data_IF_547609171283
#
_entry.id   IF_547609171283
#
_cell.length_a   1.000
_cell.length_b   1.000
_cell.length_c   1.000
_cell.angle_alpha   90.00
_cell.angle_beta   90.00
_cell.angle_gamma   90.00
#
_symmetry.space_group_name_H-M   'P 1'
#
loop_
_entity.id
_entity.type
_entity.pdbx_description
1 polymer ?
#
# COMPACT_ATOMS: atom_id res chain seq x y z
N UNK A 1 -7.66 -33.44 -0.29
CA UNK A 1 -6.42 -32.85 -0.10
C UNK A 1 -5.92 -33.24 1.37
N UNK A 2 -5.15 -33.11 1.73
CA UNK A 2 -4.46 -34.30 2.89
C UNK A 2 -5.23 -33.18 4.24
N UNK A 3 -5.64 -34.17 5.27
CA UNK A 3 -6.29 -33.53 6.50
C UNK A 3 -6.18 -32.20 6.93
N UNK A 4 -4.71 -32.03 7.21
CA UNK A 4 -4.29 -30.85 8.00
C UNK A 4 -4.23 -29.50 6.42
N UNK A 5 -4.11 -29.89 5.25
CA UNK A 5 -5.05 -28.68 4.56
C UNK A 5 -6.33 -28.32 4.20
N UNK A 6 -7.47 -29.49 4.55
CA UNK A 6 -8.06 -29.38 4.39
C UNK A 6 -8.56 -27.81 6.16
N UNK A 7 -8.35 -28.42 7.16
CA UNK A 7 -8.16 -27.14 8.26
C UNK A 7 -7.86 -26.29 7.99
N UNK A 8 -6.58 -25.86 7.09
CA UNK A 8 -6.57 -24.70 6.41
C UNK A 8 -6.88 -23.87 6.31
N UNK A 9 -7.76 -24.88 4.99
CA UNK A 9 -8.55 -23.84 4.59
C UNK A 9 -10.28 -23.87 4.46
N UNK A 10 -10.53 -24.59 5.80
CA UNK A 10 -11.80 -24.07 6.45
C UNK A 10 -11.07 -22.96 7.01
N UNK A 11 -10.13 -22.92 8.15
CA UNK A 11 -9.81 -21.63 8.73
C UNK A 11 -9.47 -20.28 7.43
N UNK A 12 -9.26 -19.99 6.28
CA UNK A 12 -9.13 -19.51 5.66
C UNK A 12 -11.38 -18.85 5.18
N UNK A 13 -11.99 -20.13 5.07
CA UNK A 13 -13.15 -19.68 4.58
C UNK A 13 -13.90 -18.98 5.90
N UNK A 14 -13.52 -19.25 7.01
CA UNK A 14 -14.45 -18.75 7.88
C UNK A 14 -13.46 -17.28 8.91
N UNK A 15 -12.29 -17.36 8.62
CA UNK A 15 -11.70 -16.02 8.83
C UNK A 15 -11.92 -14.73 8.14
N UNK A 16 -12.25 -14.94 6.89
CA UNK A 16 -12.33 -13.98 6.44
C UNK A 16 -14.06 -13.01 6.09
N UNK A 17 -14.81 -13.52 6.42
CA UNK A 17 -16.13 -12.75 6.32
C UNK A 17 -16.52 -11.80 7.67
N UNK A 18 -15.94 -11.44 7.58
CA UNK A 18 -16.09 -9.96 8.74
C UNK A 18 -16.12 -8.77 7.93
N UNK A 19 -15.86 -7.95 7.00
CA UNK A 19 -16.02 -6.97 6.81
C UNK A 19 -16.25 -7.00 5.57
N UNK A 20 -16.23 -7.91 4.09
CA UNK A 20 -16.70 -7.91 2.50
C UNK A 20 -17.08 -9.25 2.55
N UNK A 21 -18.40 -9.06 1.14
CA UNK A 21 -18.74 -10.75 1.01
C UNK A 21 -17.70 -11.23 0.39
N UNK A 22 -16.50 -11.81 0.41
CA UNK A 22 -15.56 -12.54 -0.62
C UNK A 22 -16.38 -13.73 -0.94
N UNK A 23 -16.23 -14.07 -2.42
CA UNK A 23 -16.61 -15.35 -2.81
C UNK A 23 -15.75 -16.51 -2.95
N UNK A 24 -15.43 -17.70 -2.33
CA UNK A 24 -14.16 -18.58 -2.38
C UNK A 24 -14.76 -19.57 -3.62
N UNK A 25 -13.24 -20.04 -4.15
CA UNK A 25 -13.23 -21.18 -5.59
C UNK A 25 -12.15 -22.00 -4.58
N UNK A 26 -12.42 -23.36 -4.89
CA UNK A 26 -11.20 -24.20 -4.23
C UNK A 26 -10.90 -25.44 -5.57
N UNK A 27 -9.57 -25.41 -5.77
CA UNK A 27 -9.04 -26.24 -6.53
C UNK A 27 -7.80 -27.18 -5.99
N UNK A 28 -7.83 -28.48 -6.01
CA UNK A 28 -6.58 -29.12 -5.79
C UNK A 28 -6.09 -29.67 -6.76
N UNK A 29 -4.60 -29.48 -6.70
CA UNK A 29 -3.58 -30.05 -7.88
C UNK A 29 -2.99 -30.73 -7.25
N UNK A 30 -2.22 -32.03 -8.20
CA UNK A 30 -1.17 -32.18 -7.73
C UNK A 30 -0.61 -33.10 -9.37
N UNK A 31 -0.73 -34.18 -9.83
CA UNK A 31 0.02 -34.40 -11.39
C UNK A 31 -1.70 -34.03 -12.46
N UNK A 32 -2.60 -34.00 -11.76
CA UNK A 32 -3.23 -33.25 -12.49
C UNK A 32 -4.00 -31.83 -11.40
N UNK A 33 -5.05 -31.50 -11.82
CA UNK A 33 -5.70 -29.89 -11.31
C UNK A 33 -7.70 -30.59 -11.51
N UNK A 34 -8.10 -30.13 -9.90
CA UNK A 34 -10.00 -31.02 -10.29
C UNK A 34 -10.37 -29.56 -9.11
N UNK A 35 -11.41 -28.81 -9.34
CA UNK A 35 -12.24 -27.95 -8.36
C UNK A 35 -13.01 -28.88 -8.11
N UNK A 36 -12.47 -28.37 -6.21
CA UNK A 36 -13.09 -29.00 -5.17
C UNK A 36 -14.70 -28.32 -4.99
N UNK A 37 -15.07 -26.91 -5.05
CA UNK A 37 -15.39 -26.06 -5.30
C UNK A 37 -15.64 -24.76 -5.93
N UNK A 38 -16.92 -24.00 -6.66
CA UNK A 38 -16.25 -22.87 -7.82
C UNK A 38 -17.47 -22.20 -6.45
N UNK A 39 -17.68 -21.02 -7.44
CA UNK A 39 -18.28 -19.84 -6.71
C UNK A 39 -19.85 -19.72 -6.34
N UNK A 40 -20.35 -20.71 -7.34
CA UNK A 40 -21.63 -20.76 -7.21
C UNK A 40 -21.70 -21.74 -5.73
N UNK A 41 -20.61 -23.00 -5.82
CA UNK A 41 -21.28 -23.83 -4.80
C UNK A 41 -20.61 -22.98 -3.26
N UNK A 42 -20.09 -22.27 -3.57
CA UNK A 42 -19.87 -21.17 -2.28
C UNK A 42 -20.99 -20.22 -1.91
N UNK A 43 -21.65 -19.93 -2.57
CA UNK A 43 -23.04 -19.05 -2.66
C UNK A 43 -24.16 -19.91 -2.16
N UNK A 44 -24.01 -21.04 -2.31
CA UNK A 44 -24.78 -21.72 -2.03
C UNK A 44 -24.78 -23.00 -0.98
N UNK A 45 -23.22 -22.51 -0.22
CA UNK A 45 -23.59 -22.92 1.19
C UNK A 45 -22.71 -24.24 0.62
N UNK A 46 -22.21 -24.85 -0.12
CA UNK A 46 -21.44 -26.25 -0.41
C UNK A 46 -20.63 -26.70 -0.20
N UNK A 47 -19.53 -24.98 0.06
CA UNK A 47 -17.84 -25.57 0.05
C UNK A 47 -17.62 -26.01 1.24
N UNK A 48 -17.79 -26.35 2.47
CA UNK A 48 -17.82 -26.78 3.64
C UNK A 48 -17.78 -28.30 3.26
N UNK A 49 -18.88 -28.93 2.89
CA UNK A 49 -19.48 -30.38 2.51
C UNK A 49 -18.38 -30.70 1.01
N UNK A 50 -17.96 -30.40 0.49
CA UNK A 50 -17.44 -30.52 -0.93
C UNK A 50 -16.01 -30.64 -0.48
N UNK A 51 -15.63 -29.48 0.34
CA UNK A 51 -13.89 -29.63 0.65
C UNK A 51 -13.67 -30.92 1.69
N UNK A 52 -15.12 -31.12 2.84
CA UNK A 52 -14.87 -32.63 3.74
C UNK A 52 -14.64 -33.90 2.80
N UNK A 53 -15.56 -33.92 1.48
CA UNK A 53 -15.35 -34.97 0.60
C UNK A 53 -14.39 -34.88 -0.13
N UNK A 54 -13.38 -34.40 -0.42
CA UNK A 54 -12.43 -33.73 -1.15
C UNK A 54 -11.55 -35.06 -1.30
N UNK A 55 -11.13 -36.05 -1.82
CA UNK A 55 -9.70 -36.97 -1.49
C UNK A 55 -9.10 -36.52 -1.84
N UNK A 56 -7.55 -36.47 -0.83
CA UNK A 56 -6.17 -36.31 -1.09
C UNK A 56 -5.68 -37.21 -2.92
N UNK A 57 -4.65 -35.61 -3.24
CA UNK A 57 -4.25 -36.33 -4.69
C UNK A 57 -2.53 -36.36 -4.48
N UNK A 58 -2.37 -37.73 -3.67
CA UNK A 58 -1.03 -38.09 -3.38
C UNK A 58 0.18 -38.60 -4.61
N UNK A 59 0.49 -37.23 -5.72
CA UNK A 59 1.22 -37.60 -6.48
C UNK A 59 2.09 -36.62 -6.74
N UNK A 60 2.44 -36.00 -7.91
CA UNK A 60 3.89 -34.83 -8.39
C UNK A 60 2.75 -33.23 -8.03
N UNK A 61 3.41 -32.39 -8.06
CA UNK A 61 3.22 -31.16 -7.85
C UNK A 61 3.42 -29.64 -9.21
N UNK A 62 2.43 -30.31 -9.91
CA UNK A 62 1.90 -29.80 -11.31
C UNK A 62 1.54 -28.55 -11.19
N UNK A 63 2.19 -27.20 -10.40
CA UNK A 63 1.61 -25.91 -9.75
C UNK A 63 1.45 -25.24 -11.24
N UNK A 64 2.28 -24.75 -12.55
CA UNK A 64 1.71 -24.02 -13.53
C UNK A 64 0.27 -24.62 -14.16
N UNK A 65 0.32 -25.97 -14.57
CA UNK A 65 -0.51 -26.81 -15.02
C UNK A 65 -2.08 -26.49 -13.87
N UNK A 66 -1.57 -26.45 -12.80
CA UNK A 66 -2.47 -25.88 -12.04
C UNK A 66 -3.18 -24.35 -11.90
N UNK A 67 -2.70 -23.66 -12.02
CA UNK A 67 -2.69 -21.98 -12.56
C UNK A 67 -3.66 -21.77 -13.69
N UNK A 68 -3.04 -22.60 -14.89
CA UNK A 68 -3.90 -22.38 -15.90
C UNK A 68 -4.86 -23.16 -16.14
N UNK A 69 -5.07 -24.38 -15.44
CA UNK A 69 -6.40 -24.97 -14.98
C UNK A 69 -7.54 -24.04 -14.61
N UNK A 70 -7.15 -23.23 -13.22
CA UNK A 70 -7.80 -22.18 -12.87
C UNK A 70 -8.13 -20.87 -13.65
N UNK A 71 -7.03 -20.68 -14.42
CA UNK A 71 -7.62 -19.53 -15.11
C UNK A 71 -8.91 -19.64 -15.72
N UNK A 72 -8.89 -20.73 -16.58
CA UNK A 72 -9.68 -21.15 -17.61
C UNK A 72 -10.62 -21.80 -16.81
N UNK A 73 -10.97 -22.40 -15.90
CA UNK A 73 -12.51 -23.34 -15.34
C UNK A 73 -12.80 -22.41 -14.24
N UNK A 74 -12.08 -21.61 -13.29
CA UNK A 74 -12.17 -21.03 -12.63
C UNK A 74 -13.00 -19.45 -13.05
N UNK A 75 -11.71 -18.51 -13.01
CA UNK A 75 -11.88 -17.09 -13.06
C UNK A 75 -12.12 -16.55 -14.37
N UNK A 76 -12.11 -17.40 -15.58
CA UNK A 76 -12.37 -16.84 -16.80
C UNK A 76 -14.29 -17.60 -17.21
N UNK A 77 -14.15 -18.67 -16.50
CA UNK A 77 -15.89 -19.44 -16.27
C UNK A 77 -16.89 -18.73 -15.62
N UNK A 78 -17.80 -18.27 -16.61
CA UNK A 78 -18.73 -17.55 -15.94
C UNK A 78 -20.18 -18.66 -15.58
N UNK A 79 -19.74 -19.95 -15.71
CA UNK A 79 -20.73 -20.69 -15.15
C UNK A 79 -20.07 -21.29 -14.02
N UNK A 80 -18.82 -21.02 -13.48
CA UNK A 80 -18.11 -21.30 -12.28
C UNK A 80 -18.71 -20.16 -11.03
N UNK A 81 -19.10 -19.00 -11.66
CA UNK A 81 -19.58 -18.10 -10.72
C UNK A 81 -19.13 -16.95 -10.80
N UNK A 82 -17.83 -16.50 -11.79
CA UNK A 82 -16.72 -16.08 -11.59
C UNK A 82 -17.84 -14.31 -12.21
N UNK A 83 -17.06 -13.27 -11.54
CA UNK A 83 -17.71 -11.94 -12.02
C UNK A 83 -16.61 -11.28 -12.69
N UNK A 84 -16.70 -10.52 -13.73
CA UNK A 84 -15.91 -10.21 -14.77
C UNK A 84 -15.32 -8.77 -13.87
N UNK A 85 -16.11 -8.04 -13.32
CA UNK A 85 -15.41 -6.84 -12.59
C UNK A 85 -15.05 -7.15 -11.04
N UNK A 86 -14.87 -8.21 -10.98
CA UNK A 86 -14.23 -8.63 -9.03
C UNK A 86 -12.50 -8.42 -9.47
N UNK A 87 -12.21 -8.10 -7.90
CA UNK A 87 -10.65 -8.35 -7.78
C UNK A 87 -10.46 -9.33 -7.49
N UNK A 88 -9.51 -10.38 -8.41
CA UNK A 88 -9.13 -11.76 -8.50
C UNK A 88 -8.10 -11.87 -7.99
N UNK A 89 -8.04 -12.76 -6.54
CA UNK A 89 -7.23 -13.17 -5.59
C UNK A 89 -6.68 -14.34 -5.84
N UNK A 90 -5.42 -15.25 -6.12
CA UNK A 90 -5.11 -16.18 -6.32
C UNK A 90 -3.96 -17.01 -4.87
N UNK A 91 -4.71 -17.76 -3.85
CA UNK A 91 -4.24 -18.13 -3.12
C UNK A 91 -3.26 -19.49 -3.39
N UNK A 92 -2.00 -19.76 -3.52
CA UNK A 92 -1.22 -20.92 -3.71
C UNK A 92 -0.94 -21.86 -2.23
N UNK A 93 -0.86 -22.43 -2.27
CA UNK A 93 -0.79 -23.04 -0.92
C UNK A 93 0.00 -24.54 -1.05
N UNK A 94 1.36 -24.75 -1.22
CA UNK A 94 2.04 -25.83 -1.21
C UNK A 94 3.18 -26.51 -0.24
N UNK A 95 3.13 -27.79 -0.19
CA UNK A 95 4.13 -28.36 0.33
C UNK A 95 5.30 -28.62 -0.31
N UNK A 96 5.43 -28.49 -1.60
CA UNK A 96 6.18 -29.13 -2.52
C UNK A 96 6.59 -28.54 -3.68
N UNK A 97 7.91 -28.44 -4.30
CA UNK A 97 7.91 -27.32 -5.31
C UNK A 97 8.02 -27.76 -6.62
N UNK A 98 7.31 -26.56 -7.32
CA UNK A 98 6.74 -27.21 -8.86
C UNK A 98 7.50 -28.30 -9.40
N UNK A 99 6.98 -29.55 -9.89
CA UNK A 99 7.46 -30.42 -10.74
C UNK A 99 7.30 -29.90 -12.49
N UNK A 100 6.84 -29.24 -12.60
CA UNK A 100 6.48 -28.98 -14.24
C UNK A 100 7.26 -27.11 -14.10
N UNK A 101 6.99 -26.95 -15.67
CA UNK A 101 7.74 -25.36 -15.90
C UNK A 101 6.51 -24.67 -16.92
N UNK A 102 6.92 -23.36 -16.74
CA UNK A 102 5.69 -22.64 -17.25
C UNK A 102 5.91 -22.44 -18.66
N UNK A 103 6.70 -23.26 -19.41
CA UNK A 103 6.97 -23.52 -20.99
C UNK A 103 5.15 -23.56 -21.76
N UNK A 104 4.86 -24.21 -21.01
CA UNK A 104 3.44 -24.86 -22.26
C UNK A 104 2.21 -23.82 -21.35
N UNK A 105 1.68 -23.26 -19.91
CA UNK A 105 0.82 -22.86 -19.46
C UNK A 105 0.91 -21.21 -19.59
N UNK A 106 1.97 -20.85 -20.41
CA UNK A 106 1.73 -19.03 -19.80
C UNK A 106 0.82 -18.91 -18.26
N UNK A 107 1.34 -19.27 -17.63
CA UNK A 107 0.10 -19.27 -15.92
C UNK A 107 0.99 -17.96 -15.59
N UNK A 108 2.35 -17.49 -15.30
CA UNK A 108 2.14 -16.43 -14.41
C UNK A 108 2.24 -15.35 -15.42
N UNK A 109 2.42 -15.13 -16.61
CA UNK A 109 1.85 -14.11 -17.65
C UNK A 109 0.57 -14.22 -17.60
N UNK A 110 -0.21 -14.69 -18.07
CA UNK A 110 -1.28 -14.85 -18.11
C UNK A 110 -2.42 -14.45 -16.82
N UNK A 111 -1.85 -14.94 -15.93
CA UNK A 111 -2.35 -14.28 -14.80
C UNK A 111 -1.93 -12.47 -14.60
N UNK A 112 -1.08 -12.39 -14.77
CA UNK A 112 -0.76 -10.87 -14.90
C UNK A 112 -1.43 -9.82 -15.67
N UNK A 113 -1.37 -10.43 -17.13
CA UNK A 113 -2.38 -10.27 -17.76
C UNK A 113 -3.83 -9.72 -17.55
N UNK A 114 -4.53 -10.63 -16.71
CA UNK A 114 -5.95 -10.49 -16.33
C UNK A 114 -5.88 -10.16 -14.71
N UNK A 115 -4.94 -9.33 -14.24
CA UNK A 115 -5.02 -8.37 -12.84
C UNK A 115 -5.49 -9.27 -11.70
N UNK A 116 -4.58 -10.77 -11.83
CA UNK A 116 -4.81 -11.89 -10.88
C UNK A 116 -3.64 -11.64 -9.54
N UNK A 117 -3.69 -11.42 -8.56
CA UNK A 117 -2.89 -10.84 -7.26
C UNK A 117 -2.51 -12.76 -6.88
N UNK A 118 -1.35 -12.72 -6.53
CA UNK A 118 -0.68 -14.55 -6.70
C UNK A 118 0.00 -14.17 -5.17
N UNK A 119 -1.00 -14.81 -4.16
CA UNK A 119 0.16 -14.77 -2.34
C UNK A 119 0.50 -16.38 -3.01
N UNK A 120 1.78 -16.66 -2.59
CA UNK A 120 2.06 -17.84 -2.13
C UNK A 120 2.45 -18.53 -0.91
N UNK A 121 2.04 -19.70 -0.24
CA UNK A 121 2.09 -20.39 1.59
C UNK A 121 3.53 -21.50 0.96
N UNK A 122 4.77 -21.30 1.77
CA UNK A 122 5.47 -22.58 1.29
C UNK A 122 5.11 -23.44 2.53
N UNK A 123 4.92 -24.51 2.29
CA UNK A 123 4.37 -25.02 4.26
C UNK A 123 6.12 -26.01 3.90
N UNK A 124 6.32 -26.40 5.34
CA UNK A 124 7.76 -27.23 5.58
C UNK A 124 8.60 -27.07 4.62
N UNK A 125 9.28 -27.89 4.30
CA UNK A 125 10.59 -27.66 3.75
C UNK A 125 10.67 -27.42 1.69
N UNK A 126 10.75 -26.49 1.26
CA UNK A 126 10.36 -26.22 0.19
C UNK A 126 11.31 -24.91 -0.13
N UNK A 127 11.42 -24.66 -1.16
CA UNK A 127 12.81 -23.91 -2.24
C UNK A 127 11.78 -22.65 -2.51
N UNK A 128 12.61 -21.74 -1.57
CA UNK A 128 11.78 -20.52 -1.47
C UNK A 128 12.03 -19.61 -2.62
N UNK A 129 12.89 -19.51 -3.46
CA UNK A 129 13.44 -19.36 -4.58
C UNK A 129 12.34 -19.44 -5.73
N UNK A 130 12.21 -20.74 -5.86
CA UNK A 130 11.05 -21.14 -6.53
C UNK A 130 9.97 -21.23 -6.24
N UNK A 131 9.44 -20.93 -5.03
CA UNK A 131 8.01 -20.60 -4.71
C UNK A 131 7.87 -18.91 -5.33
N UNK A 132 9.09 -18.18 -4.74
CA UNK A 132 8.63 -16.52 -5.37
C UNK A 132 8.56 -16.20 -6.79
N UNK A 133 8.80 -17.39 -7.41
CA UNK A 133 8.73 -16.94 -9.03
C UNK A 133 7.19 -17.07 -9.42
N UNK A 134 6.26 -17.30 -8.27
CA UNK A 134 4.55 -17.75 -8.39
C UNK A 134 4.12 -16.57 -7.97
N UNK A 135 4.37 -16.37 -7.38
CA UNK A 135 3.86 -14.64 -6.40
C UNK A 135 4.08 -13.65 -7.39
N UNK A 136 2.95 -12.73 -6.88
CA UNK A 136 3.18 -11.11 -8.11
C UNK A 136 3.83 -10.46 -6.82
N UNK A 137 4.18 -9.27 -8.13
CA UNK A 137 5.15 -8.21 -7.13
C UNK A 137 4.67 -7.97 -5.93
N UNK A 138 5.09 -6.73 -4.37
CA UNK A 138 6.65 -7.61 -4.72
C UNK A 138 6.62 -8.41 -3.91
N UNK A 139 7.41 -10.06 -4.80
CA UNK A 139 7.54 -11.31 -4.66
C UNK A 139 7.95 -11.43 -2.77
N UNK A 140 8.57 -11.08 -2.09
CA UNK A 140 8.74 -10.93 -0.85
C UNK A 140 8.22 -10.85 -0.05
N UNK A 141 6.80 -9.48 -0.43
CA UNK A 141 6.02 -9.91 0.51
C UNK A 141 4.88 -10.94 0.41
N UNK A 142 4.65 -10.92 -0.84
CA UNK A 142 3.29 -12.16 -1.59
C UNK A 142 3.49 -13.44 -1.72
N UNK A 143 4.63 -14.13 -1.16
CA UNK A 143 5.64 -15.30 -0.57
C UNK A 143 5.80 -15.55 0.79
N UNK A 144 5.13 -16.65 1.61
CA UNK A 144 5.08 -17.07 2.85
C UNK A 144 5.84 -18.16 2.92
N UNK A 145 6.41 -18.34 4.55
CA UNK A 145 6.65 -19.75 4.57
C UNK A 145 6.68 -20.08 6.17
N UNK A 146 5.40 -21.23 6.26
CA UNK A 146 4.95 -21.87 7.60
C UNK A 146 5.65 -23.45 8.13
N UNK A 147 6.09 -23.37 8.80
CA UNK A 147 6.31 -24.79 9.03
C UNK A 147 5.03 -25.91 9.52
N UNK A 148 3.74 -25.32 9.54
CA UNK A 148 2.77 -26.21 9.40
C UNK A 148 1.58 -25.52 9.49
N UNK A 149 0.29 -26.09 8.90
CA UNK A 149 -0.57 -25.73 8.76
C UNK A 149 -2.02 -24.89 9.90
N UNK A 150 -0.52 -24.79 11.38
CA UNK A 150 -1.18 -23.99 12.56
C UNK A 150 -1.34 -22.46 12.24
N UNK A 151 0.34 -22.37 11.16
CA UNK A 151 0.75 -20.93 11.09
C UNK A 151 0.31 -20.29 9.75
N UNK A 152 -0.74 -20.97 9.48
CA UNK A 152 -1.76 -19.97 8.61
C UNK A 152 -2.74 -19.18 9.45
N UNK A 153 -2.71 -19.50 10.64
CA UNK A 153 -3.73 -18.13 11.64
C UNK A 153 -2.92 -16.76 11.60
N UNK A 154 -1.37 -16.93 11.78
CA UNK A 154 -0.58 -15.60 12.04
C UNK A 154 -0.71 -14.93 10.34
N UNK A 155 -0.55 -15.57 9.31
CA UNK A 155 -0.42 -15.22 7.94
C UNK A 155 -1.78 -14.75 7.32
N UNK A 156 -2.46 -15.33 7.76
CA UNK A 156 -4.15 -15.18 7.35
C UNK A 156 -5.09 -13.34 7.92
N UNK A 157 -4.10 -12.98 9.21
CA UNK A 157 -4.38 -12.01 9.26
C UNK A 157 -3.57 -10.76 8.66
N UNK A 158 -2.08 -11.21 7.96
CA UNK A 158 -1.49 -10.20 7.50
C UNK A 158 -2.22 -10.11 5.83
N UNK A 159 -2.79 -11.48 5.50
CA UNK A 159 -3.13 -11.66 4.13
C UNK A 159 -4.60 -10.86 3.89
N UNK A 160 -5.13 -11.24 5.08
CA UNK A 160 -6.46 -10.02 5.01
C UNK A 160 -6.31 -8.65 5.11
N UNK A 161 -5.06 -7.93 5.77
CA UNK A 161 -4.81 -6.72 5.77
C UNK A 161 -4.45 -6.47 4.67
N UNK A 162 -3.86 -7.63 3.29
CA UNK A 162 -3.35 -7.09 2.34
C UNK A 162 -4.70 -7.16 1.21
N UNK A 163 -5.22 -8.26 1.52
CA UNK A 163 -6.39 -8.08 0.72
C UNK A 163 -7.51 -7.13 0.75
N UNK A 164 -7.43 -6.66 1.95
CA UNK A 164 -8.22 -5.25 2.48
C UNK A 164 -7.54 -4.34 1.41
N UNK A 165 -6.32 -3.94 1.97
CA UNK A 165 -6.11 -2.59 1.03
C UNK A 165 -6.00 -3.06 -0.71
N UNK A 166 -6.22 -3.55 -1.09
CA UNK A 166 -5.83 -4.30 -2.33
C UNK A 166 -8.21 -3.76 -2.74
N UNK A 167 -8.60 -4.20 -1.93
CA UNK A 167 -10.05 -4.13 -2.30
C UNK A 167 -10.45 -2.57 -1.81
N UNK A 168 -9.57 -1.19 -1.18
CA UNK A 168 -9.54 -0.05 -1.08
C UNK A 168 -9.13 0.65 -2.19
N UNK A 169 -8.00 -0.16 -3.15
CA UNK A 169 -7.26 0.81 -3.81
C UNK A 169 -7.17 -0.25 -4.86
N UNK A 170 -8.41 -0.27 -5.99
CA UNK A 170 -8.67 -1.08 -6.91
C UNK A 170 -6.94 -1.10 -8.38
N UNK A 171 -5.78 -1.40 -7.28
CA UNK A 171 -4.73 -1.74 -8.36
C UNK A 171 -4.06 -2.30 -7.08
N UNK A 172 -4.23 -3.76 -7.35
CA UNK A 172 -3.48 -4.66 -6.06
C UNK A 172 -2.07 -5.30 -6.86
N UNK A 173 -1.19 -4.22 -7.41
CA UNK A 173 0.17 -4.09 -8.33
C UNK A 173 0.87 -3.43 -7.37
N UNK A 174 0.52 -2.65 -6.40
CA UNK A 174 1.00 -2.12 -5.57
C UNK A 174 2.62 -2.01 -4.75
N UNK A 175 3.47 -2.79 -5.31
CA UNK A 175 4.79 -2.27 -4.85
C UNK A 175 4.63 -0.99 -4.89
N UNK A 176 4.93 -0.34 -3.71
CA UNK A 176 5.11 1.53 -3.49
C UNK A 176 3.68 1.89 -4.46
N UNK A 177 2.98 2.52 -3.25
CA UNK A 177 1.68 3.56 -4.00
C UNK A 177 2.82 4.52 -4.08
N UNK A 178 2.67 5.35 -5.23
CA UNK A 178 3.46 6.66 -5.91
C UNK A 178 2.51 7.50 -5.65
N UNK A 179 1.48 7.34 -6.49
CA UNK A 179 0.35 8.70 -6.91
C UNK A 179 -0.88 8.33 -6.69
N UNK A 180 -1.28 7.12 -6.95
CA UNK A 180 -2.41 6.72 -6.91
C UNK A 180 -3.71 7.14 -5.73
N UNK A 181 -3.45 7.15 -4.64
CA UNK A 181 -3.66 7.70 -3.20
C UNK A 181 -3.45 9.31 -3.13
N UNK A 182 -2.94 9.96 -4.39
CA UNK A 182 -1.95 11.06 -3.88
C UNK A 182 -2.51 12.20 -3.38
N UNK A 183 -3.86 12.02 -3.40
CA UNK A 183 -4.70 13.74 -3.02
C UNK A 183 -4.11 14.70 -3.31
N UNK A 184 -3.46 15.05 -4.65
CA UNK A 184 -3.09 16.45 -4.60
C UNK A 184 -3.43 17.38 -5.22
N UNK A 185 -3.51 18.47 -4.30
CA UNK A 185 -4.25 19.52 -3.87
C UNK A 185 -4.83 19.65 -2.42
N UNK A 186 -4.62 18.66 -1.83
CA UNK A 186 -5.58 18.67 -0.33
C UNK A 186 -4.52 20.03 0.46
N UNK A 187 -3.27 20.47 0.34
CA UNK A 187 -3.11 22.20 0.59
C UNK A 187 -2.75 22.78 -0.76
N UNK A 188 -2.57 24.17 -0.91
CA UNK A 188 -2.30 24.71 -2.19
C UNK A 188 -1.86 26.50 -1.42
N UNK A 189 -0.98 27.07 -2.02
CA UNK A 189 -0.06 28.18 -2.09
C UNK A 189 0.77 28.51 -3.61
N UNK A 190 0.05 29.89 -3.60
CA UNK A 190 0.60 30.59 -5.04
C UNK A 190 1.77 30.77 -4.43
N UNK A 191 2.70 30.68 -5.01
CA UNK A 191 4.09 31.32 -4.98
C UNK A 191 4.61 32.69 -5.52
N UNK A 192 3.67 32.93 -6.87
CA UNK A 192 3.97 34.10 -7.66
C UNK A 192 2.47 33.73 -8.51
N UNK A 193 2.23 34.49 -9.66
CA UNK A 193 1.24 34.60 -10.39
C UNK A 193 0.90 33.55 -11.68
N UNK A 194 2.28 32.58 -11.81
CA UNK A 194 2.37 31.69 -12.30
C UNK A 194 3.01 30.22 -11.88
N UNK A 195 3.27 30.46 -10.71
CA UNK A 195 3.54 29.40 -10.08
C UNK A 195 2.71 28.51 -8.39
N UNK A 196 2.10 27.66 -8.74
CA UNK A 196 1.38 27.23 -8.12
C UNK A 196 2.20 26.07 -7.54
N UNK A 197 1.57 25.63 -5.91
CA UNK A 197 2.31 24.31 -5.10
C UNK A 197 1.56 23.72 -4.18
N UNK A 198 0.89 22.12 -4.78
CA UNK A 198 0.03 21.59 -3.80
C UNK A 198 0.69 20.58 -3.56
N UNK A 199 -0.22 20.70 -2.23
CA UNK A 199 0.33 19.60 -1.16
C UNK A 199 -0.87 17.87 -1.91
N UNK A 200 0.29 16.75 -1.42
CA UNK A 200 -0.13 15.68 -2.03
C UNK A 200 0.21 14.79 -1.07
N UNK A 201 -0.73 14.29 0.07
CA UNK A 201 -0.36 13.80 1.29
C UNK A 201 -0.23 11.84 1.41
N UNK A 202 -1.19 11.75 0.02
CA UNK A 202 -1.25 10.25 0.14
C UNK A 202 -0.04 9.77 -1.15
N UNK A 203 0.47 10.77 -1.78
CA UNK A 203 1.86 9.89 -2.34
C UNK A 203 3.18 9.39 -1.82
N UNK A 204 3.58 8.17 -2.62
CA UNK A 204 4.82 7.65 -1.90
C UNK A 204 4.53 6.96 -0.38
N UNK A 205 2.99 6.51 -0.18
CA UNK A 205 2.86 5.08 0.63
C UNK A 205 2.38 6.52 2.12
N UNK A 206 1.98 7.20 1.64
CA UNK A 206 1.00 8.93 2.41
C UNK A 206 2.41 9.14 3.28
N UNK A 207 3.78 8.96 2.67
CA UNK A 207 4.77 9.99 2.96
C UNK A 207 4.56 10.85 2.62
N UNK A 208 4.07 11.35 1.75
CA UNK A 208 3.32 12.58 1.12
C UNK A 208 4.67 13.51 0.09
N UNK A 209 3.92 14.33 -0.86
CA UNK A 209 4.92 15.29 -1.52
C UNK A 209 4.54 16.26 -1.71
N UNK A 210 5.33 17.80 -2.28
CA UNK A 210 4.67 18.85 -3.06
C UNK A 210 4.71 18.48 -4.23
N UNK A 211 3.68 19.56 -5.13
CA UNK A 211 3.88 19.12 -6.59
C UNK A 211 4.01 21.12 -7.22
N UNK A 212 4.96 21.14 -7.15
CA UNK A 212 5.09 22.59 -7.90
C UNK A 212 4.67 22.82 -9.98
N UNK A 213 4.04 23.66 -10.06
CA UNK A 213 3.66 24.03 -11.27
C UNK A 213 4.29 24.77 -11.44
N UNK A 214 4.46 25.45 -13.27
CA UNK A 214 4.46 26.66 -13.74
C UNK A 214 3.64 27.14 -14.86
N UNK A 215 2.92 28.03 -14.71
CA UNK A 215 2.50 28.64 -16.10
C UNK A 215 1.28 27.81 -16.59
N UNK A 216 1.31 28.07 -17.90
CA UNK A 216 0.49 26.92 -18.69
C UNK A 216 1.04 25.57 -19.19
N UNK A 217 1.93 25.18 -18.49
CA UNK A 217 2.84 24.24 -18.65
C UNK A 217 2.49 23.13 -17.86
N UNK A 218 2.04 21.43 -18.69
CA UNK A 218 1.71 20.37 -17.51
C UNK A 218 2.90 19.71 -16.90
N UNK A 219 3.73 20.40 -17.04
CA UNK A 219 5.19 19.56 -16.42
C UNK A 219 5.10 20.16 -14.77
N UNK A 220 4.54 19.10 -14.01
CA UNK A 220 4.89 19.18 -12.12
C UNK A 220 6.12 18.42 -11.99
N UNK A 221 7.08 19.35 -11.05
CA UNK A 221 7.98 19.19 -10.46
C UNK A 221 7.50 18.67 -9.15
N UNK A 222 8.01 17.20 -8.67
CA UNK A 222 7.48 16.82 -7.66
C UNK A 222 8.58 16.91 -6.71
N UNK A 223 8.77 17.67 -5.26
CA UNK A 223 9.17 18.07 -4.30
C UNK A 223 9.01 17.03 -3.11
N UNK A 224 10.22 16.13 -2.44
CA UNK A 224 10.19 15.25 -1.83
C UNK A 224 10.86 14.67 -0.43
N UNK A 225 10.88 14.35 0.42
CA UNK A 225 11.97 13.62 1.35
C UNK A 225 12.17 12.06 1.42
N UNK A 226 12.86 11.65 0.47
CA UNK A 226 13.08 10.13 0.78
C UNK A 226 13.38 9.64 2.15
N UNK A 227 13.95 10.18 3.12
CA UNK A 227 14.21 9.84 4.17
C UNK A 227 12.89 10.36 5.46
N UNK A 228 11.73 10.77 4.67
CA UNK A 228 10.95 11.12 5.59
C UNK A 228 10.33 9.32 5.99
N UNK A 229 9.57 9.27 6.97
CA UNK A 229 8.74 8.06 6.94
C UNK A 229 7.56 7.62 6.02
N UNK A 230 6.96 7.11 5.75
CA UNK A 230 5.81 6.47 5.55
C UNK A 230 4.68 7.01 6.33
N UNK A 231 3.48 7.03 5.56
CA UNK A 231 2.29 7.67 6.85
C UNK A 231 2.47 8.88 7.41
N UNK A 232 3.45 9.74 7.02
CA UNK A 232 3.41 10.73 7.69
C UNK A 232 3.14 12.13 6.96
N UNK A 233 2.49 11.95 6.11
CA UNK A 233 1.34 13.06 5.58
C UNK A 233 1.94 14.18 5.20
N UNK A 234 3.20 14.33 4.48
CA UNK A 234 4.28 15.52 4.17
C UNK A 234 2.97 16.29 3.16
N UNK A 235 2.75 17.60 2.52
CA UNK A 235 1.97 18.24 2.18
C UNK A 235 0.56 18.43 2.92
N UNK A 236 0.60 18.16 4.17
CA UNK A 236 -1.08 18.19 4.64
C UNK A 236 -0.77 19.87 4.89
N UNK A 237 0.20 20.81 5.01
CA UNK A 237 -0.10 21.87 4.92
C UNK A 237 1.06 22.35 4.32
N UNK A 238 1.02 24.04 3.72
CA UNK A 238 1.94 23.94 2.60
C UNK A 238 1.78 25.77 2.79
N UNK A 239 3.14 26.12 3.36
CA UNK A 239 3.45 27.68 3.39
C UNK A 239 4.41 28.38 2.07
N UNK A 240 4.88 29.65 1.85
CA UNK A 240 5.95 29.75 1.27
C UNK A 240 6.43 31.25 2.10
N UNK A 241 7.54 31.28 1.84
CA UNK A 241 8.43 32.56 2.38
C UNK A 241 9.60 32.56 1.58
N UNK A 242 10.33 34.09 1.93
CA UNK A 242 11.62 34.03 1.21
C UNK A 242 12.58 34.91 2.30
N UNK A 243 13.80 34.51 2.19
CA UNK A 243 15.03 35.09 3.05
C UNK A 243 16.33 35.78 1.70
N UNK A 244 16.88 36.59 2.07
CA UNK A 244 17.71 37.32 1.50
C UNK A 244 17.67 36.90 0.02
N UNK A 245 16.63 37.13 -0.88
CA UNK A 245 16.07 36.34 -2.22
C UNK A 245 16.12 34.82 -2.16
N UNK A 246 15.82 33.97 -1.51
CA UNK A 246 15.64 32.50 -1.40
C UNK A 246 14.94 32.55 -1.31
N UNK A 247 13.80 31.51 -2.21
CA UNK A 247 12.64 31.26 -1.76
C UNK A 247 12.63 30.09 -0.95
N UNK A 248 11.70 29.87 0.43
CA UNK A 248 11.51 28.80 0.85
C UNK A 248 10.23 28.24 0.88
N UNK A 249 10.19 27.04 1.03
CA UNK A 249 9.05 26.05 1.38
C UNK A 249 8.35 25.60 2.42
N UNK A 250 7.79 25.78 3.46
CA UNK A 250 7.32 24.87 4.36
C UNK A 250 6.37 23.83 4.19
N UNK A 251 6.43 22.49 4.32
CA UNK A 251 5.53 21.89 5.01
C UNK A 251 5.68 20.94 6.10
N UNK A 252 3.84 20.87 6.16
CA UNK A 252 3.42 20.07 6.96
C UNK A 252 3.42 18.67 7.04
N UNK A 253 4.07 17.51 8.40
CA UNK A 253 3.92 16.42 8.41
C UNK A 253 3.48 16.04 9.64
N UNK A 254 2.32 16.45 9.63
CA UNK A 254 1.53 16.40 11.37
C UNK A 254 1.28 14.71 11.96
N UNK A 255 1.21 13.68 11.01
CA UNK A 255 1.42 12.40 11.20
C UNK A 255 2.79 11.58 11.27
N UNK A 256 4.25 12.26 10.99
CA UNK A 256 5.14 11.87 11.47
C UNK A 256 5.52 11.32 12.89
N UNK A 257 6.02 10.19 13.04
CA UNK A 257 6.47 9.46 13.87
C UNK A 257 5.53 9.77 15.03
N UNK A 258 4.10 9.93 14.52
CA UNK A 258 3.27 10.11 15.48
C UNK A 258 3.18 11.54 16.83
N UNK A 259 4.22 11.51 15.81
CA UNK A 259 4.58 13.87 17.09
C UNK A 259 3.96 14.90 15.94
N UNK A 260 4.31 14.37 14.75
CA UNK A 260 4.53 15.65 13.75
C UNK A 260 5.57 16.78 13.26
N UNK A 261 5.31 16.69 12.38
CA UNK A 261 7.24 17.38 11.74
C UNK A 261 6.76 18.61 11.33
N UNK A 262 7.85 19.71 10.49
CA UNK A 262 7.65 20.41 9.92
C UNK A 262 9.01 20.26 9.00
N UNK A 263 9.00 20.30 7.79
CA UNK A 263 10.38 20.26 6.49
C UNK A 263 10.58 22.00 6.15
N UNK A 264 11.41 22.16 6.03
CA UNK A 264 12.00 23.61 4.88
C UNK A 264 12.82 23.03 4.27
N UNK A 265 12.18 23.59 3.15
CA UNK A 265 12.85 23.23 1.38
C UNK A 265 13.68 24.75 0.88
N UNK A 266 15.18 24.34 0.53
CA UNK A 266 15.43 25.35 -0.67
C UNK A 266 15.94 25.15 -1.49
N UNK A 267 16.15 25.61 -2.23
CA UNK A 267 16.47 25.45 -3.81
C UNK A 267 18.36 25.52 -3.78
N UNK A 268 18.77 24.43 -4.15
CA UNK A 268 20.03 24.41 -4.43
C UNK A 268 20.22 24.31 -5.73
N UNK A 269 21.06 24.71 -6.52
CA UNK A 269 21.56 24.14 -7.83
C UNK A 269 20.15 23.82 -8.65
N UNK A 270 19.01 24.81 -8.44
CA UNK A 270 17.86 24.50 -9.20
C UNK A 270 17.16 23.18 -9.22
N UNK A 271 17.52 22.53 -7.96
CA UNK A 271 17.13 21.23 -6.94
C UNK A 271 16.65 21.79 -5.71
N UNK A 272 15.11 21.26 -5.02
CA UNK A 272 14.63 21.31 -3.65
C UNK A 272 15.01 20.91 -2.95
N UNK A 273 15.80 21.05 -1.71
CA UNK A 273 16.44 20.31 -0.48
C UNK A 273 15.94 20.57 1.04
N UNK A 274 15.77 19.42 1.63
CA UNK A 274 16.10 19.89 3.43
C UNK A 274 16.66 20.28 3.54
N UNK A 275 16.04 21.77 3.50
CA UNK A 275 17.58 22.92 4.94
C UNK A 275 17.17 22.67 6.34
N UNK A 276 16.01 22.17 6.87
CA UNK A 276 15.76 21.94 8.19
C UNK A 276 14.44 20.78 8.61
N UNK A 277 14.88 20.39 9.54
CA UNK A 277 13.29 19.52 10.35
C UNK A 277 13.04 19.58 11.53
N UNK A 278 12.13 20.25 11.99
CA UNK A 278 11.37 20.56 13.23
C UNK A 278 10.84 19.37 13.84
N UNK A 279 10.73 18.89 15.00
CA UNK A 279 9.27 18.20 15.12
C UNK A 279 8.76 18.62 16.62
N UNK A 280 7.12 18.09 16.29
CA UNK A 280 6.83 18.35 17.51
C UNK A 280 7.16 17.47 19.12
N UNK A 281 6.82 18.11 20.12
CA UNK A 281 7.37 17.65 21.29
C UNK A 281 6.39 16.87 22.03
N UNK A 282 4.49 16.46 21.51
CA UNK A 282 3.99 15.81 21.82
C UNK A 282 3.43 15.04 20.64
N UNK A 283 3.42 13.47 21.02
CA UNK A 283 2.46 12.33 20.35
C UNK A 283 0.86 13.03 19.90
N UNK A 284 0.52 12.90 18.94
CA UNK A 284 -0.88 13.15 18.58
C UNK A 284 -1.10 14.66 18.51
N UNK A 285 -0.46 15.41 19.17
CA UNK A 285 -0.75 16.93 18.93
C UNK A 285 -1.08 17.08 17.62
N UNK A 286 -0.85 17.17 16.51
CA UNK A 286 -0.64 17.08 15.17
C UNK A 286 0.07 18.49 15.02
N UNK A 287 1.02 18.30 15.19
CA UNK A 287 2.00 19.50 15.01
C UNK A 287 2.34 19.37 13.50
N UNK A 288 2.44 20.85 12.99
CA UNK A 288 2.58 20.87 11.68
C UNK A 288 1.33 20.66 10.77
N UNK A 289 -0.22 20.80 11.51
CA UNK A 289 -1.19 20.93 10.63
C UNK A 289 -1.51 22.29 10.10
N UNK A 290 -0.89 23.22 10.33
CA UNK A 290 -1.02 24.26 9.82
C UNK A 290 0.03 25.54 9.71
N UNK A 291 0.03 25.83 8.84
CA UNK A 291 1.52 26.92 8.53
C UNK A 291 0.81 27.89 8.14
N UNK A 292 1.69 29.42 8.89
CA UNK A 292 1.63 30.69 8.30
C UNK A 292 2.99 31.59 8.49
N UNK A 293 3.25 31.70 7.16
CA UNK A 293 4.58 32.54 7.06
C UNK A 293 4.09 34.14 7.51
N UNK A 294 5.08 34.95 8.20
CA UNK A 294 4.69 36.09 8.22
C UNK A 294 5.74 37.51 7.65
N UNK A 295 5.64 37.85 7.71
CA UNK A 295 6.79 39.22 6.84
C UNK A 295 6.04 40.31 7.81
N UNK A 296 6.25 41.08 8.99
CA UNK A 296 5.92 42.07 9.88
C UNK A 296 6.51 43.31 9.52
N UNK A 297 7.31 43.37 9.04
CA UNK A 297 8.02 45.14 8.48
C UNK A 297 7.92 45.27 7.07
N UNK A 298 7.54 44.24 6.15
CA UNK A 298 6.87 44.46 4.78
C UNK A 298 8.42 44.65 4.15
N UNK A 299 9.36 43.80 4.36
CA UNK A 299 11.23 44.10 3.98
C UNK A 299 10.95 43.29 2.73
N UNK A 300 10.02 42.36 2.58
CA UNK A 300 9.85 41.20 1.89
C UNK A 300 10.87 39.96 1.91
N UNK A 301 11.37 40.03 3.07
CA UNK A 301 11.60 38.72 4.02
C UNK A 301 10.87 38.48 4.69
N UNK A 302 10.54 37.04 5.01
CA UNK A 302 9.74 36.31 6.14
C UNK A 302 10.74 36.49 7.23
N UNK A 303 10.23 36.51 8.50
CA UNK A 303 10.89 36.78 10.02
C UNK A 303 10.35 35.78 10.69
N UNK A 304 8.39 35.24 10.55
CA UNK A 304 8.21 34.63 11.53
C UNK A 304 8.00 33.16 10.98
N UNK A 305 7.38 32.11 10.66
CA UNK A 305 6.66 31.12 10.31
C UNK A 305 5.58 30.74 12.10
N UNK A 306 4.75 30.78 11.89
CA UNK A 306 3.49 29.87 12.76
C UNK A 306 3.38 28.68 12.50
N UNK A 307 3.35 27.55 13.28
CA UNK A 307 3.25 26.36 13.52
C UNK A 307 2.27 25.79 14.28
N UNK A 308 1.03 25.05 14.06
CA UNK A 308 -0.03 24.98 14.00
C UNK A 308 -0.05 23.58 14.86
N UNK A 309 -0.37 23.74 16.52
CA UNK A 309 -0.40 21.86 16.80
C UNK A 309 -1.87 21.66 17.35
N UNK A 310 -3.11 21.65 16.71
CA UNK A 310 -4.24 21.94 17.18
C UNK A 310 -4.88 20.92 17.83
N UNK A 311 -4.53 19.57 18.02
CA UNK A 311 -4.71 18.55 18.98
C UNK A 311 -3.65 18.08 20.00
N UNK A 312 -3.00 19.61 20.09
CA UNK A 312 -1.63 19.60 21.65
C UNK A 312 -2.54 19.64 22.85
N UNK A 313 -2.83 18.65 23.78
CA UNK A 313 -3.42 18.58 25.21
C UNK A 313 -2.45 19.11 26.41
N UNK A 314 -2.95 19.83 26.93
CA UNK A 314 -2.39 20.27 28.42
C UNK A 314 -3.66 20.55 29.25
N UNK A 315 -3.33 19.89 30.42
CA UNK A 315 -4.59 20.05 31.86
C UNK A 315 -5.44 21.97 31.72
N UNK A 316 -5.94 21.45 30.77
CA UNK A 316 -7.21 23.06 30.90
C UNK A 316 -6.47 24.12 30.00
N UNK A 317 -5.70 23.59 28.84
CA UNK A 317 -5.55 23.83 27.64
C UNK A 317 -5.69 22.96 26.34
N UNK A 318 -6.30 23.35 25.35
CA UNK A 318 -6.03 22.45 23.89
C UNK A 318 -5.67 23.87 22.89
N UNK A 319 -4.72 23.05 21.81
CA UNK A 319 -4.05 23.52 20.98
C UNK A 319 -2.63 24.39 21.08
N UNK A 320 -2.02 24.36 20.51
CA UNK A 320 -0.42 25.00 20.83
C UNK A 320 -0.27 25.58 19.36
N UNK A 321 0.43 27.38 19.13
CA UNK A 321 0.94 27.46 18.19
C UNK A 321 2.46 27.97 18.42
N UNK A 322 3.25 27.79 17.71
CA UNK A 322 4.64 28.04 18.01
C UNK A 322 4.82 28.88 16.98
N UNK A 323 5.88 29.45 17.63
CA UNK A 323 6.84 31.25 16.51
C UNK A 323 7.84 30.60 16.56
N UNK A 324 8.52 30.71 15.19
CA UNK A 324 9.74 30.47 14.89
C UNK A 324 10.10 31.88 13.88
N UNK A 325 11.23 31.94 14.10
CA UNK A 325 12.28 33.13 13.99
C UNK A 325 12.85 32.29 13.09
N UNK A 326 13.08 33.05 11.56
CA UNK A 326 13.87 32.99 10.60
C UNK A 326 14.89 33.45 10.77
N UNK A 327 16.40 33.24 10.41
CA UNK A 327 17.48 33.65 10.98
C UNK A 327 18.47 33.22 9.76
N UNK A 328 19.69 34.17 9.09
CA UNK A 328 20.39 33.92 7.86
C UNK A 328 20.77 32.81 7.57
N UNK A 329 21.32 32.64 8.76
CA UNK A 329 21.81 30.87 8.68
C UNK A 329 20.97 30.10 8.37
N UNK A 330 20.61 29.76 7.34
CA UNK A 330 19.98 28.82 6.50
C UNK A 330 20.75 27.24 6.74
N UNK A 331 21.49 27.26 7.29
CA UNK A 331 22.17 25.30 7.46
C UNK A 331 21.77 24.76 7.03
#
# INVERSE_FOLDING_TARGET
>A
MSLHGKYGMKSILVNFSSFFKPQFAAVQFSSKARTVFNFNDFKEGRALTNLWKEKHMSSLTNTHQAIDFLLKNIFENQAAGATADATKVLVIITDGNPSDTDKRFNSINGSDDKNIIRFVIGVKNVDLTKLKSLASEPKENNTFLIQDYNGLKGILDNLQKKIFNIEGSKTALAGNLTKEMSQSGFSAVYVNKDTLVLGSVGSNNWRGSLFETEGLRSEEREIQDPTLDKDSYMGYSVAVGKKNENLLYFTGAPRSEHMGRILLFNKVNNNWTVAQRLSGEQMGSYFGAELCSVDIDSDGNTDFLLVGAPMFHQRQREGRIYVYTLTDKVG
#
